data_IF_040168555692
#
_entry.id   IF_040168555692
#
_cell.length_a   1.000
_cell.length_b   1.000
_cell.length_c   1.000
_cell.angle_alpha   90.00
_cell.angle_beta   90.00
_cell.angle_gamma   90.00
#
_symmetry.space_group_name_H-M   'P 1'
#
loop_
_entity.id
_entity.type
_entity.pdbx_description
1 polymer ?
#
# COMPACT_ATOMS: atom_id res chain seq x y z
N UNK A 1 0.99 11.97 -8.62
CA UNK A 1 2.39 13.32 -8.36
C UNK A 1 3.20 13.67 -9.49
N UNK A 2 2.72 14.35 -10.42
CA UNK A 2 3.61 14.84 -11.54
C UNK A 2 3.51 15.80 -11.29
N UNK A 3 4.10 16.34 -10.08
CA UNK A 3 4.23 18.07 -10.13
C UNK A 3 6.04 18.10 -9.43
N UNK A 4 6.58 16.83 -9.50
CA UNK A 4 7.32 16.88 -8.79
C UNK A 4 9.13 16.48 -9.32
N UNK A 5 8.76 15.85 -11.28
CA UNK A 5 9.40 14.99 -11.60
C UNK A 5 10.69 14.82 -11.46
N UNK A 6 11.45 15.87 -11.66
CA UNK A 6 12.80 16.28 -11.54
C UNK A 6 13.44 15.95 -11.04
N UNK A 7 13.05 16.08 -9.22
CA UNK A 7 13.97 16.07 -8.35
C UNK A 7 13.85 14.43 -7.71
N UNK A 8 12.88 13.51 -8.01
CA UNK A 8 12.49 12.16 -7.57
C UNK A 8 13.27 11.20 -8.44
N UNK A 9 14.47 10.15 -7.92
CA UNK A 9 14.57 9.37 -8.59
C UNK A 9 13.89 8.26 -7.96
N UNK A 10 13.04 7.30 -8.99
CA UNK A 10 12.56 6.69 -8.71
C UNK A 10 12.90 4.96 -9.14
N UNK A 11 12.77 4.50 -8.35
CA UNK A 11 13.15 2.90 -8.73
C UNK A 11 12.20 2.06 -8.02
N UNK A 12 11.28 0.87 -9.14
CA UNK A 12 10.45 -0.05 -8.92
C UNK A 12 11.51 -1.11 -8.91
N UNK A 13 10.96 -1.98 -7.68
CA UNK A 13 11.36 -3.87 -7.89
C UNK A 13 10.20 -4.60 -7.89
N UNK A 14 10.45 -5.60 -8.72
CA UNK A 14 9.19 -6.30 -9.25
C UNK A 14 9.76 -7.49 -8.98
N UNK A 15 9.15 -8.63 -8.62
CA UNK A 15 9.83 -9.92 -8.89
C UNK A 15 9.61 -11.01 -10.64
N UNK A 16 10.29 -10.54 -11.47
CA UNK A 16 10.25 -11.83 -12.78
C UNK A 16 9.80 -12.89 -12.16
N UNK A 17 8.30 -13.00 -13.16
CA UNK A 17 7.79 -13.96 -13.19
C UNK A 17 6.69 -13.80 -12.10
N UNK A 18 6.86 -13.25 -10.99
CA UNK A 18 5.79 -12.94 -9.83
C UNK A 18 4.67 -12.41 -9.86
N UNK A 19 4.17 -11.45 -10.75
CA UNK A 19 3.25 -10.62 -10.71
C UNK A 19 2.66 -10.90 -12.74
N UNK A 20 1.38 -10.48 -11.98
CA UNK A 20 0.45 -10.75 -13.79
C UNK A 20 1.12 -9.91 -15.05
N UNK A 21 1.18 -10.36 -16.03
CA UNK A 21 1.75 -9.36 -17.23
C UNK A 21 0.64 -8.03 -17.36
N UNK A 22 -0.32 -7.69 -16.82
CA UNK A 22 -0.94 -6.28 -16.73
C UNK A 22 -0.21 -5.78 -15.87
N UNK A 23 0.34 -6.06 -14.53
CA UNK A 23 1.42 -5.87 -13.35
C UNK A 23 2.65 -5.20 -14.18
N UNK A 24 3.30 -6.01 -14.94
CA UNK A 24 4.47 -6.17 -14.96
C UNK A 24 4.34 -5.07 -16.20
N UNK A 25 3.18 -4.51 -17.40
CA UNK A 25 3.54 -3.42 -17.94
C UNK A 25 3.46 -2.39 -17.91
N UNK A 26 2.14 -2.23 -16.47
CA UNK A 26 1.78 -0.98 -16.02
C UNK A 26 3.73 -0.46 -15.53
N UNK A 27 4.53 -1.49 -14.86
CA UNK A 27 5.64 -0.93 -14.17
C UNK A 27 6.86 -0.35 -15.69
N UNK A 28 6.88 -1.73 -16.29
CA UNK A 28 7.70 -1.49 -17.73
C UNK A 28 7.67 -0.09 -18.23
N UNK A 29 6.55 0.05 -18.82
CA UNK A 29 5.75 1.10 -19.75
C UNK A 29 5.87 2.41 -19.21
N UNK A 30 6.23 2.49 -17.79
CA UNK A 30 6.49 4.37 -17.38
C UNK A 30 7.68 4.67 -17.63
N UNK A 31 6.98 5.61 -18.33
CA UNK A 31 7.97 6.97 -18.92
C UNK A 31 8.76 7.75 -18.23
N UNK A 32 10.07 8.11 -18.53
CA UNK A 32 10.57 9.18 -17.61
C UNK A 32 12.77 8.80 -17.16
N UNK A 33 13.06 9.56 -17.32
CA UNK A 33 15.02 9.52 -17.16
C UNK A 33 14.99 9.21 -16.00
N UNK A 34 14.06 9.64 -15.06
CA UNK A 34 14.32 9.34 -13.16
C UNK A 34 13.63 8.08 -12.62
N UNK A 35 13.04 7.20 -13.67
CA UNK A 35 12.19 5.99 -13.26
C UNK A 35 13.21 5.23 -13.99
N UNK A 36 13.34 3.99 -13.28
CA UNK A 36 13.98 2.85 -13.38
C UNK A 36 12.99 1.23 -12.79
N UNK A 37 13.17 0.59 -13.71
CA UNK A 37 12.38 -0.61 -13.27
C UNK A 37 12.98 -1.90 -13.27
N UNK A 38 13.42 -2.27 -11.89
CA UNK A 38 14.19 -3.67 -12.06
C UNK A 38 13.26 -4.75 -11.61
N UNK A 39 13.52 -6.24 -12.06
CA UNK A 39 13.21 -7.47 -12.16
C UNK A 39 13.96 -8.35 -10.71
N UNK A 40 13.94 -8.77 -10.16
CA UNK A 40 14.52 -9.42 -9.39
C UNK A 40 14.32 -11.05 -9.62
N UNK A 41 15.29 -11.60 -9.09
CA UNK A 41 14.99 -13.08 -9.35
C UNK A 41 14.92 -13.71 -7.81
N UNK A 42 13.43 -14.24 -7.53
CA UNK A 42 12.73 -14.26 -6.28
C UNK A 42 11.19 -13.51 -6.26
N UNK A 43 10.77 -13.23 -4.98
CA UNK A 43 9.42 -13.05 -4.59
C UNK A 43 9.14 -11.76 -4.12
N UNK A 44 8.04 -11.61 -3.93
CA UNK A 44 7.57 -10.03 -4.05
C UNK A 44 8.24 -9.70 -2.20
N UNK A 45 8.32 -10.64 -1.56
CA UNK A 45 8.94 -10.76 -0.10
C UNK A 45 10.53 -10.39 -0.15
N UNK A 46 11.07 -10.79 -1.04
CA UNK A 46 12.76 -10.94 -1.23
C UNK A 46 13.13 -9.32 -1.78
N UNK A 47 11.96 -8.75 -2.76
CA UNK A 47 12.12 -7.22 -3.09
C UNK A 47 12.02 -6.78 -1.62
N UNK A 48 11.01 -6.45 -0.72
CA UNK A 48 10.25 -5.61 0.41
C UNK A 48 11.73 -5.76 1.09
N UNK A 49 12.05 -7.18 1.82
CA UNK A 49 12.82 -7.13 2.25
C UNK A 49 14.72 -6.74 2.19
N UNK A 50 14.70 -6.06 0.74
CA UNK A 50 15.85 -5.43 0.42
C UNK A 50 15.74 -4.39 0.37
N UNK A 51 14.77 -3.80 -0.14
CA UNK A 51 14.44 -2.41 -0.03
C UNK A 51 14.38 -1.78 1.93
N UNK A 52 13.80 -3.04 2.59
CA UNK A 52 14.00 -2.56 4.15
C UNK A 52 15.32 -2.63 4.68
N UNK A 53 16.26 -3.64 4.35
CA UNK A 53 17.91 -3.32 4.09
C UNK A 53 18.54 -2.39 3.92
N UNK A 54 17.96 -1.62 2.56
CA UNK A 54 18.47 -0.95 2.53
C UNK A 54 18.33 0.72 3.08
N UNK A 55 16.99 0.74 3.46
CA UNK A 55 16.38 1.84 4.25
C UNK A 55 17.42 1.77 5.71
N UNK A 56 17.89 1.00 5.88
CA UNK A 56 18.48 0.70 7.59
C UNK A 56 19.25 0.50 7.50
N UNK A 57 20.25 0.84 6.16
CA UNK A 57 21.79 0.89 6.31
C UNK A 57 22.31 1.88 6.19
N UNK A 58 22.66 2.71 7.18
CA UNK A 58 23.47 3.97 7.45
C UNK A 58 24.68 4.18 7.04
N UNK A 59 25.27 3.34 6.38
CA UNK A 59 26.80 3.77 5.56
C UNK A 59 26.10 4.39 4.85
N UNK A 60 24.91 3.60 3.74
CA UNK A 60 24.81 3.78 2.54
C UNK A 60 23.21 5.24 2.68
N UNK A 61 22.93 5.17 3.73
CA UNK A 61 22.21 6.68 3.87
C UNK A 61 22.96 7.71 4.01
N UNK A 62 24.17 7.45 4.51
CA UNK A 62 25.29 8.75 4.62
C UNK A 62 25.93 9.00 3.23
N UNK A 63 26.19 8.20 2.72
CA UNK A 63 27.02 8.21 1.24
C UNK A 63 26.15 8.91 0.20
N UNK A 64 24.70 8.81 0.47
CA UNK A 64 23.42 9.30 -0.27
C UNK A 64 23.58 10.58 0.24
N UNK A 65 23.37 10.84 1.33
CA UNK A 65 23.37 12.33 2.02
C UNK A 65 24.57 13.21 1.95
N UNK A 66 25.76 12.51 1.60
CA UNK A 66 26.75 13.42 0.66
C UNK A 66 26.94 13.61 -1.03
N UNK A 67 25.96 12.98 -1.60
CA UNK A 67 25.44 13.37 -2.72
C UNK A 67 24.10 14.05 -2.80
N UNK A 68 23.73 14.38 -2.15
CA UNK A 68 22.70 15.32 -1.95
C UNK A 68 21.24 14.24 -2.01
N UNK A 69 21.18 13.60 -1.72
CA UNK A 69 20.01 11.90 -1.82
C UNK A 69 19.83 11.86 -0.41
N UNK A 70 18.46 11.44 -0.16
CA UNK A 70 18.03 10.84 0.75
C UNK A 70 16.37 9.32 0.60
N UNK A 71 16.62 8.52 1.02
CA UNK A 71 15.91 7.77 0.95
C UNK A 71 14.29 8.05 0.99
N UNK A 72 13.55 7.63 0.51
CA UNK A 72 11.79 7.87 0.33
C UNK A 72 11.43 6.80 -0.04
N UNK A 73 10.08 6.23 0.69
CA UNK A 73 9.09 5.24 0.55
C UNK A 73 7.86 5.74 -0.35
N UNK A 74 7.56 5.20 -1.25
CA UNK A 74 6.17 6.05 -1.70
C UNK A 74 5.34 4.60 -1.87
N UNK A 75 5.09 3.64 -0.76
CA UNK A 75 4.32 2.74 0.05
C UNK A 75 3.69 3.25 1.31
N UNK A 76 2.78 2.82 1.66
CA UNK A 76 1.82 2.70 2.73
C UNK A 76 2.42 2.90 4.05
N UNK A 77 3.63 2.22 4.24
CA UNK A 77 4.90 3.05 5.53
C UNK A 77 4.90 4.43 5.82
N UNK A 78 5.18 5.03 4.55
CA UNK A 78 5.55 6.62 4.42
C UNK A 78 3.51 7.38 5.04
N UNK A 79 4.06 7.83 6.23
CA UNK A 79 2.91 8.35 6.76
C UNK A 79 2.06 9.99 5.31
N UNK A 80 3.17 10.23 4.78
CA UNK A 80 2.75 10.94 3.80
C UNK A 80 2.25 10.65 2.44
N UNK A 81 1.75 9.08 2.16
CA UNK A 81 0.98 8.52 0.85
C UNK A 81 -0.29 8.12 2.03
N UNK A 82 -0.50 7.49 3.17
CA UNK A 82 -1.50 7.16 4.40
C UNK A 82 -2.48 8.58 4.21
N UNK A 83 -1.97 9.40 4.50
CA UNK A 83 -3.00 11.31 4.95
C UNK A 83 -3.85 11.32 3.96
N UNK A 84 -2.85 11.32 2.56
CA UNK A 84 -3.94 11.60 1.43
C UNK A 84 -5.04 11.08 1.55
N UNK A 85 -5.22 9.85 1.85
CA UNK A 85 -6.16 8.93 1.63
C UNK A 85 -7.38 8.67 2.57
N UNK A 86 -7.16 9.75 3.55
CA UNK A 86 -7.96 10.14 4.60
C UNK A 86 -9.25 10.52 4.21
N UNK A 87 -8.62 11.57 2.96
CA UNK A 87 -9.55 12.83 1.77
C UNK A 87 -10.47 11.79 0.91
N UNK A 88 -10.20 10.34 0.49
CA UNK A 88 -11.47 9.98 0.27
C UNK A 88 -12.28 9.59 0.77
N UNK A 89 -12.72 9.47 1.78
CA UNK A 89 -13.54 8.94 3.28
C UNK A 89 -14.54 9.91 3.31
N UNK A 90 -13.51 11.04 3.74
CA UNK A 90 -14.03 12.20 3.72
C UNK A 90 -14.92 12.76 2.61
N UNK A 91 -14.31 12.96 1.28
CA UNK A 91 -15.25 12.91 0.05
C UNK A 91 -15.92 12.54 0.03
N UNK A 92 -16.25 11.13 -0.22
CA UNK A 92 -17.06 10.04 -0.28
C UNK A 92 -18.27 10.48 0.76
N UNK A 93 -17.92 10.29 1.92
CA UNK A 93 -19.01 10.93 2.69
C UNK A 93 -19.76 12.29 2.20
N UNK A 94 -18.93 13.29 1.63
CA UNK A 94 -19.44 14.31 1.57
C UNK A 94 -20.25 13.95 -0.06
N UNK A 95 -19.97 13.38 -1.14
CA UNK A 95 -20.73 13.42 -2.28
C UNK A 95 -21.70 12.67 -1.75
N UNK A 96 -22.14 11.57 -0.95
CA UNK A 96 -23.35 11.04 -0.87
C UNK A 96 -24.09 11.69 0.09
N UNK A 97 -23.97 12.95 0.36
CA UNK A 97 -24.45 13.90 1.17
C UNK A 97 -25.55 15.17 0.45
N UNK A 98 -24.03 15.29 -0.60
CA UNK A 98 -24.75 15.80 -1.70
C UNK A 98 -25.64 15.64 -2.57
N UNK A 99 -25.71 14.73 -3.21
CA UNK A 99 -26.48 13.28 -3.95
C UNK A 99 -27.91 13.13 -3.28
N UNK A 100 -27.94 13.74 -2.17
CA UNK A 100 -29.21 13.12 -1.59
C UNK A 100 -29.53 11.52 -1.32
N UNK A 101 -28.25 10.81 -0.82
CA UNK A 101 -27.95 9.22 -0.95
C UNK A 101 -28.48 9.01 0.73
N UNK A 102 -27.75 10.05 1.61
CA UNK A 102 -27.90 9.69 2.87
C UNK A 102 -28.47 10.66 3.80
N UNK A 103 -28.91 11.03 4.97
CA UNK A 103 -28.70 12.35 5.67
C UNK A 103 -27.73 12.34 6.53
N UNK A 104 -27.50 13.81 7.02
CA UNK A 104 -26.29 13.95 7.64
C UNK A 104 -26.39 13.13 8.71
N UNK A 105 -25.39 12.79 9.35
CA UNK A 105 -24.91 11.84 10.39
C UNK A 105 -25.16 10.48 10.26
N UNK A 106 -25.69 10.19 9.40
CA UNK A 106 -26.19 8.67 8.89
C UNK A 106 -24.78 7.51 8.75
N UNK A 107 -25.10 6.93 9.50
CA UNK A 107 -23.73 5.83 8.89
C UNK A 107 -23.32 5.52 8.28
N UNK A 108 -22.44 5.53 7.18
CA UNK A 108 -22.24 4.33 6.05
C UNK A 108 -21.52 3.47 6.55
N UNK A 109 -21.32 1.84 6.03
CA UNK A 109 -20.41 1.12 6.15
C UNK A 109 -19.70 1.13 4.83
N UNK A 110 -18.21 0.80 4.81
CA UNK A 110 -16.69 0.75 4.31
C UNK A 110 -16.35 -0.21 3.59
N UNK A 111 -16.50 -0.83 2.57
CA UNK A 111 -15.49 -2.12 2.56
C UNK A 111 -14.28 -1.71 1.47
N UNK A 112 -13.60 -2.24 2.19
CA UNK A 112 -11.91 -2.03 1.32
C UNK A 112 -11.36 -3.29 0.82
N UNK A 113 -10.64 -3.42 0.11
CA UNK A 113 -9.81 -5.02 -0.15
C UNK A 113 -8.80 -4.44 0.95
N UNK A 114 -7.77 -5.75 1.15
CA UNK A 114 -6.94 -5.96 2.26
C UNK A 114 -5.81 -5.36 1.91
N UNK A 115 -5.38 -5.60 0.87
CA UNK A 115 -3.84 -4.64 0.09
C UNK A 115 -2.86 -4.80 1.42
N UNK A 116 -2.48 -3.95 1.06
CA UNK A 116 -1.02 -3.65 2.43
C UNK A 116 -1.71 -2.87 3.64
N UNK A 117 -3.18 -2.95 3.89
CA UNK A 117 -3.83 -2.38 4.93
C UNK A 117 -3.59 -0.70 4.87
N UNK A 118 -3.32 -0.34 4.28
CA UNK A 118 -3.12 1.47 4.22
C UNK A 118 -4.56 1.77 4.09
N UNK A 119 -4.74 1.50 3.39
CA UNK A 119 -6.28 1.86 2.84
C UNK A 119 -7.64 2.14 3.28
N UNK A 120 -7.56 0.61 3.99
CA UNK A 120 -8.56 0.61 5.43
C UNK A 120 -8.23 1.52 6.72
N UNK A 121 -7.11 1.26 7.14
CA UNK A 121 -6.17 2.34 8.05
C UNK A 121 -6.50 3.68 8.01
N UNK A 122 -6.66 4.24 6.22
CA UNK A 122 -6.88 5.67 6.36
C UNK A 122 -8.46 6.07 6.41
N UNK A 123 -9.29 4.80 5.83
CA UNK A 123 -10.78 5.07 6.67
C UNK A 123 -11.06 4.90 8.37
N UNK A 124 -10.15 4.31 8.90
CA UNK A 124 -10.11 4.36 10.47
C UNK A 124 -9.97 5.43 11.23
N UNK A 125 -8.70 6.29 10.44
CA UNK A 125 -8.64 7.73 10.28
C UNK A 125 -9.21 8.51 10.54
N UNK A 126 -10.12 8.90 9.36
CA UNK A 126 -11.96 9.19 8.97
C UNK A 126 -12.46 9.29 9.58
N UNK A 127 -12.97 8.27 10.57
CA UNK A 127 -13.68 7.50 11.42
C UNK A 127 -13.75 8.40 12.61
N UNK A 128 -12.31 8.36 13.27
CA UNK A 128 -12.04 8.78 14.53
C UNK A 128 -11.79 10.55 14.36
N UNK A 129 -11.81 11.13 13.24
CA UNK A 129 -11.79 12.49 12.91
C UNK A 129 -13.27 12.53 13.07
N UNK A 130 -14.49 12.24 12.74
CA UNK A 130 -15.72 12.09 12.98
C UNK A 130 -16.87 11.77 11.88
N UNK A 131 -15.36 11.61 10.69
CA UNK A 131 -17.07 11.14 9.01
C UNK A 131 -17.69 9.73 10.40
N UNK A 132 -18.94 9.77 9.83
CA UNK A 132 -19.76 8.74 10.66
C UNK A 132 -19.81 7.58 9.89
N UNK A 133 -18.99 6.91 9.75
CA UNK A 133 -18.51 5.54 9.20
C UNK A 133 -18.85 4.06 10.48
N UNK A 134 -20.02 3.49 10.27
CA UNK A 134 -20.43 2.34 10.60
C UNK A 134 -18.84 1.10 10.86
N UNK A 135 -19.40 0.33 10.18
CA UNK A 135 -18.36 -1.25 10.16
C UNK A 135 -17.31 -0.64 8.96
N UNK A 136 -16.04 -0.86 8.88
CA UNK A 136 -15.17 -1.28 8.63
C UNK A 136 -15.15 -2.77 8.10
N UNK A 137 -15.29 -2.58 6.83
CA UNK A 137 -15.10 -4.26 6.40
C UNK A 137 -14.00 -4.41 5.34
N UNK A 138 -13.28 -5.49 5.35
CA UNK A 138 -11.99 -5.97 5.16
C UNK A 138 -12.51 -6.83 3.93
N UNK A 139 -11.91 -6.72 2.52
CA UNK A 139 -12.44 -7.41 1.84
C UNK A 139 -10.88 -8.52 1.64
N UNK A 140 -10.89 -9.98 1.54
CA UNK A 140 -10.25 -10.51 1.01
C UNK A 140 -10.18 -11.46 0.06
N UNK A 141 -9.20 -11.93 -0.57
CA UNK A 141 -9.08 -13.03 -1.55
C UNK A 141 -8.73 -14.55 -0.87
N UNK A 142 -8.36 -15.65 -1.65
CA UNK A 142 -8.17 -16.74 -1.34
C UNK A 142 -6.51 -16.06 -0.62
N UNK A 143 -6.01 -15.56 -0.91
CA UNK A 143 -5.13 -14.93 0.19
C UNK A 143 -5.59 -14.13 1.37
N UNK A 144 -6.27 -15.24 2.50
CA UNK A 144 -6.97 -14.70 3.61
C UNK A 144 -6.33 -14.54 4.74
N UNK A 145 -5.05 -14.51 4.77
CA UNK A 145 -4.18 -14.83 6.14
C UNK A 145 -4.65 -13.60 7.65
N UNK A 146 -4.89 -12.42 6.62
CA UNK A 146 -6.01 -11.28 8.20
C UNK A 146 -7.47 -12.05 8.59
N UNK A 147 -8.20 -12.79 7.56
CA UNK A 147 -9.32 -13.12 7.53
C UNK A 147 -8.99 -14.26 8.86
N UNK A 148 -8.28 -14.91 8.80
CA UNK A 148 -7.89 -16.65 9.41
C UNK A 148 -7.61 -15.97 11.11
N UNK A 149 -7.26 -15.03 10.51
CA UNK A 149 -5.88 -14.64 12.14
C UNK A 149 -7.28 -14.07 12.49
N UNK A 150 -8.28 -12.84 12.51
CA UNK A 150 -9.40 -12.65 12.84
C UNK A 150 -10.41 -13.82 13.39
N UNK A 151 -10.39 -15.11 12.97
CA UNK A 151 -11.08 -15.87 13.28
C UNK A 151 -9.98 -17.04 14.23
N UNK A 152 -9.05 -16.54 14.23
CA UNK A 152 -8.25 -18.08 15.26
C UNK A 152 -6.90 -17.23 16.18
N UNK A 153 -7.05 -15.99 15.97
CA UNK A 153 -6.27 -15.28 16.76
C UNK A 153 -4.35 -15.32 16.78
N UNK A 154 -4.80 -16.43 15.24
CA UNK A 154 -2.77 -17.53 15.30
C UNK A 154 -2.48 -16.32 13.85
N UNK A 155 -1.47 -15.51 13.51
CA UNK A 155 -0.92 -15.12 12.50
C UNK A 155 -0.18 -15.91 11.55
N UNK A 156 -0.17 -17.22 10.88
CA UNK A 156 0.61 -17.99 10.45
C UNK A 156 1.20 -17.31 8.71
N UNK A 157 2.53 -17.17 8.94
CA UNK A 157 2.85 -16.90 8.03
C UNK A 157 3.17 -17.80 7.41
N UNK A 158 3.41 -19.01 7.38
CA UNK A 158 3.86 -20.09 6.51
C UNK A 158 2.97 -20.60 5.69
N UNK A 159 1.85 -19.91 4.64
CA UNK A 159 1.38 -20.35 3.56
C UNK A 159 1.55 -20.01 2.38
N UNK A 160 1.01 -21.03 1.55
CA UNK A 160 1.21 -20.95 0.31
C UNK A 160 0.50 -19.61 -0.93
N UNK A 161 1.93 -19.02 -1.48
CA UNK A 161 0.96 -18.27 -1.40
C UNK A 161 0.41 -18.18 -3.00
N UNK A 162 -1.16 -17.66 -3.45
CA UNK A 162 -1.89 -18.04 -4.33
C UNK A 162 -1.96 -16.55 -5.12
N UNK A 163 -1.67 -17.41 -6.63
CA UNK A 163 -1.77 -16.08 -7.66
C UNK A 163 -2.84 -15.65 -7.88
N UNK A 164 -3.17 -14.52 -7.48
CA UNK A 164 -3.96 -13.82 -8.03
C UNK A 164 -3.73 -12.10 -9.05
N UNK A 165 -5.32 -11.56 -9.43
CA UNK A 165 -4.92 -10.63 -9.76
C UNK A 165 -4.83 -9.65 -9.25
N UNK A 166 -4.72 -9.91 -7.75
CA UNK A 166 -4.62 -8.92 -6.57
C UNK A 166 -3.62 -9.50 -5.74
N UNK A 167 -2.47 -10.02 -5.93
CA UNK A 167 -1.85 -10.31 -5.23
C UNK A 167 -0.92 -10.14 -3.56
N UNK A 168 -1.37 -8.78 -3.14
CA UNK A 168 -1.38 -8.16 -2.18
C UNK A 168 -1.76 -8.79 -0.87
N UNK A 169 -0.68 -9.67 0.02
CA UNK A 169 -1.46 -10.49 1.24
C UNK A 169 -0.05 -9.72 2.17
N UNK A 170 -0.70 -9.44 3.18
CA UNK A 170 0.41 -9.14 4.41
C UNK A 170 1.13 -10.03 4.85
N UNK A 171 1.21 -11.44 3.85
CA UNK A 171 2.12 -12.58 4.51
C UNK A 171 3.62 -12.34 5.72
N UNK A 172 4.52 -11.24 5.38
CA UNK A 172 5.91 -10.89 5.41
C UNK A 172 5.82 -9.68 6.63
N UNK A 173 4.69 -8.58 6.38
CA UNK A 173 4.97 -7.18 6.48
C UNK A 173 4.41 -6.48 7.90
N UNK A 174 3.81 -7.69 8.67
CA UNK A 174 4.30 -7.29 10.35
C UNK A 174 5.59 -7.17 10.52
N UNK A 175 5.72 -5.95 10.92
CA UNK A 175 6.98 -5.90 12.02
C UNK A 175 6.43 -6.20 13.79
N UNK A 176 7.09 -7.28 14.16
CA UNK A 176 6.79 -7.42 15.51
C UNK A 176 6.74 -6.09 16.31
#
# INVERSE_FOLDING_TARGET
SRGLGDVYKRQVFYPKNGVSKVQELQMVTQRGENVNVVAIHGNFDNAQSGVKAMFEDTELAEELAKKGYQFSSANSINIGRLVPQVVYYVNAYAKLLENEEIEDGEKINVVVPTGNFGNILAAYYAKQMGVPIGKLVCASNDNKVLFDFFQTGDYDRNREFILTTSPSCLLYTSPS
#
